data_IF_437433506850
#
_entry.id   IF_437433506850
#
_cell.length_a   1.000
_cell.length_b   1.000
_cell.length_c   1.000
_cell.angle_alpha   90.00
_cell.angle_beta   90.00
_cell.angle_gamma   90.00
#
_symmetry.space_group_name_H-M   'P 1'
#
loop_
_entity.id
_entity.type
_entity.pdbx_description
1 polymer ?
#
# COMPACT_ATOMS: atom_id res chain seq x y z
N UNK A 1 -2.68 -6.89 6.36
CA UNK A 1 -1.14 -5.91 6.69
C UNK A 1 -0.56 -6.00 5.32
N UNK A 2 0.24 -4.85 5.23
CA UNK A 2 1.46 -4.55 3.99
C UNK A 2 2.33 -4.06 4.95
N UNK A 3 3.53 -5.19 4.10
CA UNK A 3 5.07 -4.86 5.03
C UNK A 3 5.53 -3.74 4.16
N UNK A 4 6.17 -2.73 5.06
CA UNK A 4 6.98 -1.79 4.25
C UNK A 4 8.00 -1.82 4.61
N UNK A 5 8.62 -2.06 5.80
CA UNK A 5 10.18 -1.95 5.84
C UNK A 5 9.87 -3.10 7.05
N UNK A 6 11.80 -3.57 6.94
CA UNK A 6 12.19 -4.69 8.17
C UNK A 6 13.49 -4.22 7.65
N UNK A 7 14.02 -4.67 9.76
CA UNK A 7 15.19 -3.84 10.18
C UNK A 7 15.83 -3.06 10.09
N UNK A 8 14.73 -1.68 9.63
CA UNK A 8 15.05 -0.68 9.26
C UNK A 8 15.26 -0.28 7.97
N UNK A 9 15.02 -1.40 7.14
CA UNK A 9 15.22 -0.83 5.66
C UNK A 9 13.84 -0.60 4.88
N UNK A 10 13.66 -0.32 3.32
CA UNK A 10 12.72 -0.48 2.50
C UNK A 10 12.20 -2.03 2.78
N UNK A 11 10.88 -3.14 2.69
CA UNK A 11 10.61 -3.98 1.92
C UNK A 11 9.36 -3.89 1.86
N UNK A 12 8.50 -4.79 1.65
CA UNK A 12 7.66 -5.59 0.98
C UNK A 12 7.20 -4.30 -0.18
N UNK A 13 5.92 -3.46 0.03
CA UNK A 13 5.42 -2.72 -0.88
C UNK A 13 6.38 -1.22 -1.39
N UNK A 14 7.60 -1.12 -0.24
CA UNK A 14 8.76 0.14 -0.62
C UNK A 14 9.54 -0.72 -1.44
N UNK A 15 9.52 -2.04 -1.58
CA UNK A 15 10.92 -2.59 -1.66
C UNK A 15 10.54 -3.32 -3.27
N UNK A 16 9.70 -3.94 -3.75
CA UNK A 16 9.31 -4.68 -4.51
C UNK A 16 9.87 -4.15 -6.03
N UNK A 17 10.16 -4.72 -6.81
CA UNK A 17 10.19 -4.12 -8.21
C UNK A 17 9.05 -5.10 -9.24
N UNK A 18 8.17 -5.51 -8.54
CA UNK A 18 6.77 -6.14 -9.21
C UNK A 18 6.23 -4.87 -9.99
N UNK A 19 5.75 -5.48 -10.92
CA UNK A 19 4.35 -4.41 -11.37
C UNK A 19 2.90 -4.81 -10.66
N UNK A 20 2.93 -5.50 -10.37
CA UNK A 20 1.27 -5.99 -9.20
C UNK A 20 2.02 -6.56 -8.16
N UNK A 21 0.64 -6.19 -7.03
CA UNK A 21 0.57 -6.75 -5.55
C UNK A 21 -0.30 -7.11 -5.38
N UNK A 22 0.02 -8.88 -5.26
CA UNK A 22 -1.51 -9.23 -4.78
C UNK A 22 -1.57 -9.76 -3.70
N UNK A 23 -2.73 -9.26 -2.89
CA UNK A 23 -3.24 -8.97 -1.83
C UNK A 23 -3.95 -10.65 -0.87
N UNK A 24 -3.70 -11.33 -0.67
CA UNK A 24 -4.94 -12.63 -0.35
C UNK A 24 -5.60 -11.93 0.68
N UNK A 25 -6.96 -12.53 0.86
CA UNK A 25 -7.89 -12.32 2.15
C UNK A 25 -8.37 -13.24 2.35
N UNK A 26 -7.85 -13.52 3.81
CA UNK A 26 -8.45 -15.42 4.26
C UNK A 26 -9.14 -15.43 5.32
N UNK A 27 -9.79 -16.39 5.63
CA UNK A 27 -10.63 -16.41 6.49
C UNK A 27 -9.82 -17.88 6.99
N UNK A 28 -8.98 -18.02 8.50
CA UNK A 28 -8.44 -18.94 9.09
C UNK A 28 -7.38 -18.89 7.85
N UNK A 29 -7.11 -20.34 7.49
CA UNK A 29 -5.87 -20.70 6.43
C UNK A 29 -6.42 -20.55 5.05
N UNK A 30 -7.25 -20.25 4.64
CA UNK A 30 -8.04 -20.57 4.08
C UNK A 30 -8.52 -18.81 2.64
N UNK A 31 -8.28 -18.94 1.70
CA UNK A 31 -8.02 -17.78 1.21
C UNK A 31 -9.41 -17.94 -0.09
N UNK A 32 -10.21 -16.50 0.62
CA UNK A 32 -11.32 -16.88 -0.08
C UNK A 32 -11.78 -15.33 -1.38
N UNK A 33 -10.29 -14.34 -1.44
CA UNK A 33 -9.87 -13.40 -2.08
C UNK A 33 -8.67 -13.11 -2.42
N UNK A 34 -8.50 -12.72 -3.64
CA UNK A 34 -7.28 -11.69 -4.00
C UNK A 34 -7.83 -10.62 -4.56
N UNK A 35 -7.11 -9.17 -3.94
CA UNK A 35 -7.02 -8.43 -4.33
C UNK A 35 -5.53 -8.02 -5.41
N UNK A 36 -5.82 -7.60 -6.76
CA UNK A 36 -4.69 -7.43 -7.50
C UNK A 36 -4.49 -5.66 -7.37
N UNK A 37 -3.55 -5.09 -7.24
CA UNK A 37 -2.90 -3.84 -6.94
C UNK A 37 -2.10 -4.09 -8.28
N UNK A 38 -1.81 -2.39 -8.65
CA UNK A 38 -0.76 -1.71 -9.31
C UNK A 38 0.23 -1.05 -7.98
N UNK A 39 1.70 -1.78 -8.60
CA UNK A 39 2.45 -1.42 -7.13
C UNK A 39 2.86 0.11 -7.00
N UNK A 40 2.56 0.80 -8.32
CA UNK A 40 3.06 2.34 -8.16
C UNK A 40 1.61 2.95 -8.02
N UNK A 41 0.32 2.59 -7.93
CA UNK A 41 -0.84 3.22 -7.91
C UNK A 41 -0.72 2.52 -6.15
N UNK A 42 -0.27 1.41 -5.45
CA UNK A 42 -0.94 1.16 -3.84
C UNK A 42 0.14 2.10 -3.44
N UNK A 43 1.33 2.26 -3.65
CA UNK A 43 2.16 3.03 -3.16
C UNK A 43 1.49 5.08 -3.31
N UNK A 44 0.73 5.12 -3.99
CA UNK A 44 0.71 6.49 -3.74
C UNK A 44 -0.45 6.57 -3.38
N UNK A 45 -1.19 5.57 -2.93
CA UNK A 45 -2.35 6.06 -2.41
C UNK A 45 -2.01 5.20 -0.62
N UNK A 46 -0.72 4.53 -0.64
CA UNK A 46 -0.57 4.51 0.90
C UNK A 46 0.39 5.95 1.28
N UNK A 47 0.96 6.66 0.62
CA UNK A 47 1.61 8.00 0.50
C UNK A 47 0.76 9.14 1.12
N UNK A 48 -0.41 9.12 0.67
CA UNK A 48 -1.31 10.15 0.36
C UNK A 48 -2.60 9.73 1.46
N UNK A 49 -2.53 8.55 2.33
CA UNK A 49 -3.42 8.36 3.55
C UNK A 49 -3.06 8.97 4.44
N UNK A 50 -4.58 9.39 5.17
CA UNK A 50 -4.25 10.48 6.52
C UNK A 50 -4.46 9.79 7.88
N UNK A 51 -4.69 8.56 6.95
CA UNK A 51 -4.92 7.40 8.85
C UNK A 51 -4.84 6.28 8.57
N UNK A 52 -3.37 5.92 7.80
CA UNK A 52 -2.83 4.70 8.19
C UNK A 52 -2.16 3.94 9.02
N UNK A 53 -2.29 3.20 9.57
CA UNK A 53 -1.73 2.59 11.14
C UNK A 53 -0.62 2.01 10.80
N UNK A 54 0.52 1.90 11.52
CA UNK A 54 1.68 1.02 11.25
C UNK A 54 1.36 0.10 12.49
N UNK A 55 2.22 -0.82 12.08
CA UNK A 55 2.07 -1.63 13.44
C UNK A 55 3.35 -2.62 13.37
N UNK A 56 3.98 -3.63 14.40
CA UNK A 56 5.26 -4.32 14.27
C UNK A 56 4.67 -5.49 13.77
N UNK A 57 5.26 -6.75 13.37
CA UNK A 57 5.30 -8.01 13.63
C UNK A 57 6.40 -8.84 12.72
N UNK A 58 6.20 -10.20 12.83
CA UNK A 58 7.29 -11.19 12.07
C UNK A 58 7.92 -11.13 12.99
N UNK A 59 9.40 -11.69 12.49
CA UNK A 59 10.27 -12.65 14.24
C UNK A 59 10.44 -10.95 14.72
N UNK A 60 11.27 -11.24 15.85
CA UNK A 60 11.30 -10.11 16.52
C UNK A 60 10.85 -8.70 16.44
N UNK A 61 10.02 -8.67 15.54
CA UNK A 61 8.46 -7.45 15.43
C UNK A 61 9.58 -6.70 14.65
N UNK A 62 10.71 -7.27 13.59
CA UNK A 62 11.64 -6.37 12.91
C UNK A 62 10.90 -5.68 11.51
N UNK A 63 9.52 -6.31 11.20
CA UNK A 63 8.66 -5.69 10.60
C UNK A 63 7.92 -4.48 10.65
N UNK A 64 7.65 -3.69 9.85
CA UNK A 64 6.62 -2.52 9.92
C UNK A 64 5.72 -2.84 8.91
N UNK A 65 4.40 -2.48 9.10
CA UNK A 65 3.26 -2.97 8.34
C UNK A 65 2.63 -1.71 8.61
N UNK A 66 1.51 -1.93 7.50
CA UNK A 66 0.70 -0.84 7.51
C UNK A 66 -0.52 -1.16 7.33
N UNK A 67 -1.55 -1.29 8.29
CA UNK A 67 -3.04 -1.69 8.80
C UNK A 67 -3.91 -1.03 7.94
N UNK A 68 -4.66 -1.58 6.84
CA UNK A 68 -5.34 -0.82 5.47
C UNK A 68 -6.47 -1.41 6.17
N UNK A 69 -7.84 -0.83 6.18
CA UNK A 69 -8.90 -1.21 6.53
C UNK A 69 -9.46 -1.17 5.52
N UNK A 70 -10.27 -2.71 4.61
CA UNK A 70 -10.89 -3.37 3.29
C UNK A 70 -11.92 -2.27 3.09
N UNK A 71 -12.62 -1.48 4.07
CA UNK A 71 -14.05 -0.89 3.29
C UNK A 71 -13.74 0.06 3.34
N UNK A 72 -12.58 0.68 4.05
CA UNK A 72 -12.31 2.21 2.88
C UNK A 72 -11.61 2.10 2.23
N UNK A 73 -10.76 0.82 1.89
CA UNK A 73 -10.11 0.99 0.24
C UNK A 73 -11.10 0.99 -0.60
N UNK A 74 -12.26 0.82 -0.76
CA UNK A 74 -13.40 1.03 -1.66
C UNK A 74 -14.31 2.36 -1.17
N UNK A 75 -13.41 3.33 -0.48
CA UNK A 75 -14.14 4.53 -0.07
C UNK A 75 -13.48 5.66 -0.80
N UNK A 76 -14.62 6.89 -0.51
CA UNK A 76 -14.05 8.09 -1.44
C UNK A 76 -12.41 8.81 -0.78
N UNK A 77 -12.39 8.57 0.22
CA UNK A 77 -11.21 8.38 0.80
C UNK A 77 -9.85 8.05 0.14
N UNK A 78 -9.97 7.05 -0.06
CA UNK A 78 -8.74 5.70 -1.41
C UNK A 78 -8.49 6.90 -2.54
N UNK A 79 -10.35 7.10 -3.13
CA UNK A 79 -10.25 7.67 -4.52
C UNK A 79 -9.40 9.20 -4.19
N UNK A 80 -9.56 9.83 -3.59
CA UNK A 80 -9.07 11.06 -3.19
C UNK A 80 -7.71 10.94 -2.47
N UNK A 81 -7.43 9.90 -2.28
CA UNK A 81 -6.11 9.90 -1.87
C UNK A 81 -5.30 9.50 -3.26
N UNK A 82 -6.13 8.77 -4.12
CA UNK A 82 -5.06 8.04 -5.23
C UNK A 82 -5.14 9.61 -6.40
N UNK A 83 -5.97 10.33 -6.44
CA UNK A 83 -6.04 11.39 -7.08
C UNK A 83 -5.16 12.44 -6.30
N UNK A 84 -4.86 12.42 -5.21
CA UNK A 84 -3.90 13.88 -4.86
C UNK A 84 -2.48 13.38 -5.24
N UNK A 85 -2.18 14.54 -5.85
CA UNK A 85 -0.98 14.70 -6.71
C UNK A 85 0.21 14.76 -5.99
N UNK A 86 1.64 14.47 -6.02
CA UNK A 86 2.30 14.80 -5.44
C UNK A 86 2.43 16.51 -5.71
N UNK A 87 3.67 16.96 -5.09
CA UNK A 87 3.51 18.62 -5.75
C UNK A 87 5.15 18.36 -6.07
N UNK A 88 5.49 16.94 -6.82
CA UNK A 88 6.40 16.80 -7.80
C UNK A 88 6.45 16.43 -8.61
N UNK A 89 4.93 15.90 -8.86
CA UNK A 89 4.39 15.59 -10.25
C UNK A 89 4.08 16.34 -10.91
N UNK A 90 3.96 16.32 -11.59
CA UNK A 90 2.74 16.45 -12.19
C UNK A 90 3.31 17.26 -12.98
N UNK A 91 3.88 17.52 -12.77
CA UNK A 91 3.87 17.98 -14.11
C UNK A 91 4.80 17.64 -15.31
N UNK A 92 4.65 16.97 -15.56
CA UNK A 92 5.08 16.82 -15.86
C UNK A 92 4.90 15.75 -17.07
N UNK A 93 4.78 15.92 -16.93
CA UNK A 93 4.24 15.37 -17.15
C UNK A 93 3.79 15.06 -17.02
N UNK A 94 3.88 15.91 -17.68
CA UNK A 94 2.96 15.33 -17.92
C UNK A 94 2.73 14.80 -18.62
N UNK A 95 2.62 15.46 -18.16
CA UNK A 95 1.99 14.91 -18.26
C UNK A 95 1.78 14.28 -18.69
N UNK A 96 0.98 14.63 -18.22
CA UNK A 96 0.84 13.78 -18.11
C UNK A 96 0.40 12.93 -18.48
N UNK A 97 0.20 13.76 -18.05
CA UNK A 97 0.39 13.19 -17.44
C UNK A 97 -0.12 12.34 -17.78
#
# INVERSE_FOLDING_TARGET
AIEYECYGKPSGIMATQADFWFHNLCIGNETFATLVFDVKALRRIIDNLDYKKSVRGGDNYAAKMYLLNIKKLFSTDVIKAFQRKDNVCDKSIGNNE
#
